data_IF_937539875256
#
_entry.id   IF_937539875256
#
_cell.length_a   1.000
_cell.length_b   1.000
_cell.length_c   1.000
_cell.angle_alpha   90.00
_cell.angle_beta   90.00
_cell.angle_gamma   90.00
#
_symmetry.space_group_name_H-M   'P 1'
#
loop_
_entity.id
_entity.type
_entity.pdbx_description
1 polymer ?
#
# COMPACT_ATOMS: atom_id res chain seq x y z
N UNK A 1 24.89 10.73 -9.87
CA UNK A 1 24.83 9.57 -8.74
C UNK A 1 23.40 9.35 -8.95
N UNK A 2 22.15 8.62 -9.20
CA UNK A 2 20.91 8.51 -8.95
C UNK A 2 20.52 8.93 -7.34
N UNK A 3 19.67 9.29 -7.09
CA UNK A 3 19.52 9.31 -5.63
C UNK A 3 17.54 8.88 -5.62
N UNK A 4 17.51 8.33 -4.28
CA UNK A 4 16.43 7.36 -3.67
C UNK A 4 16.03 7.89 -2.43
N UNK A 5 14.45 7.48 -2.22
CA UNK A 5 14.09 7.60 -0.70
C UNK A 5 13.58 6.33 -0.61
N UNK A 6 13.11 5.82 0.53
CA UNK A 6 12.01 4.56 0.61
C UNK A 6 11.41 4.87 2.21
N UNK A 7 10.41 4.51 1.96
CA UNK A 7 9.53 4.20 3.21
C UNK A 7 8.86 2.87 3.50
N UNK A 8 7.92 2.54 4.86
CA UNK A 8 7.58 1.11 4.51
C UNK A 8 6.32 1.72 5.67
N UNK A 9 5.52 0.89 5.68
CA UNK A 9 4.47 0.60 7.38
C UNK A 9 3.39 1.69 7.34
N UNK A 10 2.95 2.10 6.36
CA UNK A 10 1.80 3.33 5.93
C UNK A 10 0.94 2.83 7.04
N UNK A 11 0.06 1.57 6.47
CA UNK A 11 -1.07 0.79 7.24
C UNK A 11 -2.27 1.74 7.22
N UNK A 12 -2.53 2.41 6.18
CA UNK A 12 -3.93 3.71 5.69
C UNK A 12 -4.83 2.36 5.92
N UNK A 13 -6.10 2.83 6.94
CA UNK A 13 -6.23 4.28 7.24
C UNK A 13 -5.61 5.05 8.90
N UNK A 14 -4.93 3.99 9.50
CA UNK A 14 -4.51 3.92 10.56
C UNK A 14 -2.99 4.73 10.83
N UNK A 15 -2.15 5.28 9.36
CA UNK A 15 -1.12 6.10 10.07
C UNK A 15 -1.45 7.22 10.43
N UNK A 16 -0.48 7.54 10.90
CA UNK A 16 0.24 8.97 12.15
C UNK A 16 0.10 10.33 10.77
N UNK A 17 -0.48 10.95 11.32
CA UNK A 17 -0.92 12.45 10.27
C UNK A 17 0.22 13.46 10.71
N UNK A 18 0.55 12.89 11.95
CA UNK A 18 2.36 13.84 12.40
C UNK A 18 2.91 13.55 11.22
N UNK A 19 3.31 12.40 11.33
CA UNK A 19 4.74 10.97 10.85
C UNK A 19 4.06 11.48 9.66
N UNK A 20 3.11 11.83 8.43
CA UNK A 20 2.88 11.75 6.65
C UNK A 20 3.13 13.54 7.09
N UNK A 21 2.80 14.36 7.80
CA UNK A 21 3.61 16.09 7.46
C UNK A 21 4.79 16.03 7.80
N UNK A 22 5.35 15.84 8.41
CA UNK A 22 6.53 15.31 8.27
C UNK A 22 7.33 15.22 7.18
N UNK A 23 6.96 14.01 6.78
CA UNK A 23 7.22 13.47 5.79
C UNK A 23 7.48 14.11 4.64
N UNK A 24 6.06 14.73 4.00
CA UNK A 24 6.09 15.49 2.75
C UNK A 24 6.61 16.99 2.73
N UNK A 25 6.53 17.19 4.09
CA UNK A 25 7.42 18.17 4.53
C UNK A 25 9.06 18.05 3.65
N UNK A 26 9.64 17.01 4.25
CA UNK A 26 10.91 16.38 4.00
C UNK A 26 10.61 16.68 2.72
N UNK A 27 9.87 15.75 1.96
CA UNK A 27 10.03 15.31 0.46
C UNK A 27 10.12 16.71 -0.04
N UNK A 28 9.52 17.75 0.04
CA UNK A 28 9.10 18.67 -0.58
C UNK A 28 10.29 19.73 -1.24
N UNK A 29 10.66 19.94 -2.53
CA UNK A 29 11.89 20.17 -2.83
C UNK A 29 13.06 19.40 -2.87
N UNK A 30 12.69 18.43 -2.64
CA UNK A 30 13.67 17.53 -3.10
C UNK A 30 14.30 16.83 -4.40
N UNK A 31 15.40 16.37 -4.66
CA UNK A 31 15.53 16.07 -6.18
C UNK A 31 15.56 14.76 -6.38
N UNK A 32 14.59 14.06 -5.91
CA UNK A 32 14.59 12.36 -6.12
C UNK A 32 14.55 12.02 -7.29
N UNK A 33 15.21 10.68 -7.49
CA UNK A 33 14.79 10.18 -9.02
C UNK A 33 14.18 9.08 -8.69
N UNK A 34 13.90 8.09 -7.72
CA UNK A 34 13.59 7.23 -7.11
C UNK A 34 12.57 7.36 -5.84
N UNK A 35 11.55 7.25 -5.97
CA UNK A 35 10.77 7.09 -4.79
C UNK A 35 10.29 5.40 -4.36
N UNK A 36 10.54 4.80 -3.38
CA UNK A 36 10.16 3.43 -3.28
C UNK A 36 9.42 3.05 -1.83
N UNK A 37 8.65 2.79 -2.36
CA UNK A 37 7.26 2.17 -0.86
C UNK A 37 7.63 0.68 -0.63
N UNK A 38 8.41 0.36 0.36
CA UNK A 38 8.78 -0.92 0.91
C UNK A 38 7.65 -1.53 1.73
N UNK A 39 6.55 -1.48 1.07
CA UNK A 39 5.44 -2.88 1.79
C UNK A 39 4.40 -1.86 2.62
N UNK A 40 3.19 -2.41 2.85
CA UNK A 40 2.49 -2.01 3.89
C UNK A 40 1.55 -1.05 4.01
N UNK A 41 1.59 -0.72 2.20
CA UNK A 41 0.61 0.41 2.20
C UNK A 41 -0.81 0.56 3.11
N UNK A 42 -1.47 -0.47 2.85
CA UNK A 42 -2.84 -0.74 3.41
C UNK A 42 -2.42 -1.34 5.09
N UNK A 43 -3.41 -1.04 5.98
CA UNK A 43 -3.53 -2.12 6.43
C UNK A 43 -4.20 -3.31 6.44
N UNK A 44 -5.07 -3.86 5.53
CA UNK A 44 -5.74 -4.52 4.94
C UNK A 44 -6.12 -5.65 6.37
N UNK A 45 -6.72 -5.46 7.49
CA UNK A 45 -7.59 -5.77 8.67
C UNK A 45 -8.61 -6.50 8.13
N UNK A 46 -9.46 -5.65 7.46
CA UNK A 46 -10.89 -6.25 6.91
C UNK A 46 -10.59 -7.58 6.00
N UNK A 47 -9.80 -7.57 5.40
CA UNK A 47 -9.09 -9.15 4.61
C UNK A 47 -8.09 -9.81 5.17
N UNK A 48 -7.48 -9.62 6.39
CA UNK A 48 -7.10 -10.40 7.07
C UNK A 48 -8.17 -11.74 7.49
N UNK A 49 -6.46 -12.72 8.04
CA UNK A 49 -6.52 -13.80 8.41
C UNK A 49 -7.19 -14.16 9.94
N UNK A 50 -7.15 -12.75 10.84
CA UNK A 50 -7.05 -12.27 11.99
C UNK A 50 -8.25 -10.89 11.69
N UNK A 51 -9.91 -11.03 11.69
CA UNK A 51 -11.07 -9.74 11.40
C UNK A 51 -11.21 -9.16 12.54
N UNK A 52 -11.21 -10.06 14.33
CA UNK A 52 -11.43 -9.38 14.87
C UNK A 52 -11.02 -7.90 15.64
N UNK A 53 -10.36 -7.38 14.64
CA UNK A 53 -9.79 -5.97 14.71
C UNK A 53 -10.14 -4.81 13.96
N UNK A 54 -10.82 -5.36 12.86
CA UNK A 54 -11.12 -4.62 11.69
C UNK A 54 -12.19 -3.63 12.18
N UNK A 55 -11.20 -2.10 12.20
CA UNK A 55 -12.07 -0.86 12.49
C UNK A 55 -12.57 -0.30 11.45
N UNK A 56 -12.17 -0.86 10.01
CA UNK A 56 -12.42 0.33 9.00
C UNK A 56 -12.39 -0.63 8.08
N UNK A 57 -13.69 -0.02 6.49
CA UNK A 57 -14.22 -1.04 5.75
C UNK A 57 -12.20 -1.05 4.74
N UNK A 58 -12.62 -2.18 4.17
CA UNK A 58 -11.74 -1.82 2.86
C UNK A 58 -11.49 -1.00 1.86
N UNK A 59 -13.10 -0.49 1.83
CA UNK A 59 -13.48 0.90 1.11
C UNK A 59 -12.84 2.14 1.78
N UNK A 60 -12.68 2.14 2.93
CA UNK A 60 -12.01 3.77 4.01
C UNK A 60 -10.20 3.20 3.41
N UNK A 61 -10.04 1.88 3.37
CA UNK A 61 -8.54 1.57 3.45
C UNK A 61 -8.11 2.42 1.95
N UNK A 62 -9.02 1.56 1.10
CA UNK A 62 -8.31 2.03 -0.35
C UNK A 62 -8.89 3.82 -0.91
N UNK A 63 -9.53 4.55 -0.07
CA UNK A 63 -9.65 5.78 -0.13
C UNK A 63 -8.47 6.89 0.54
N UNK A 64 -8.04 6.36 2.07
CA UNK A 64 -7.02 6.74 2.24
C UNK A 64 -5.60 6.18 1.64
N UNK A 65 -5.57 4.86 1.44
CA UNK A 65 -4.57 4.78 0.59
C UNK A 65 -3.54 5.55 -0.62
N UNK A 66 -4.88 5.55 -1.47
CA UNK A 66 -4.99 6.29 -2.36
C UNK A 66 -4.52 7.98 -2.56
N UNK A 67 -5.63 8.26 -1.14
CA UNK A 67 -5.08 9.85 -0.97
C UNK A 67 -3.35 10.19 -0.43
N UNK A 68 -3.16 9.55 0.23
CA UNK A 68 -1.69 9.09 0.83
C UNK A 68 -0.62 9.10 -0.44
N UNK A 69 -0.70 8.19 -1.30
CA UNK A 69 0.06 8.66 -2.74
C UNK A 69 0.03 9.86 -3.41
N UNK A 70 -1.26 10.23 -3.21
CA UNK A 70 -1.53 11.18 -4.19
C UNK A 70 -1.07 12.37 -3.61
N UNK A 71 -0.34 12.96 -1.92
CA UNK A 71 0.27 13.47 -1.37
C UNK A 71 1.37 13.43 -1.76
N UNK A 72 2.00 12.09 -1.39
CA UNK A 72 3.56 12.12 -1.79
C UNK A 72 3.48 12.23 -3.29
N UNK A 73 3.01 11.82 -4.35
CA UNK A 73 3.40 12.23 -5.22
C UNK A 73 2.93 13.34 -5.76
N UNK A 74 2.30 14.72 -4.85
CA UNK A 74 2.32 15.84 -5.18
C UNK A 74 3.66 16.69 -4.92
N UNK A 75 4.18 16.12 -3.82
CA UNK A 75 5.39 16.94 -3.37
C UNK A 75 6.77 16.61 -4.18
N UNK A 76 6.92 14.89 -5.10
CA UNK A 76 8.05 14.76 -5.75
C UNK A 76 8.20 15.22 -7.00
N UNK A 77 9.60 15.34 -7.59
CA UNK A 77 9.27 15.60 -8.72
C UNK A 77 8.52 14.79 -9.68
N UNK A 78 7.84 15.74 -11.00
CA UNK A 78 7.56 15.14 -11.86
C UNK A 78 7.84 13.63 -12.49
N UNK A 79 9.26 13.62 -13.07
CA UNK A 79 9.83 12.63 -13.53
C UNK A 79 10.42 11.38 -12.22
N UNK A 80 10.15 11.84 -11.07
CA UNK A 80 10.28 10.85 -10.04
C UNK A 80 9.67 9.30 -10.72
N UNK A 81 10.80 8.46 -10.56
CA UNK A 81 9.90 7.12 -10.51
C UNK A 81 9.62 6.30 -9.21
N UNK A 82 8.45 6.02 -9.28
CA UNK A 82 7.31 5.50 -8.24
C UNK A 82 7.08 3.88 -8.29
N UNK A 83 7.93 3.40 -6.94
CA UNK A 83 7.90 1.82 -7.05
C UNK A 83 7.23 1.38 -5.68
N UNK A 84 6.31 0.61 -5.23
CA UNK A 84 5.38 0.10 -5.17
C UNK A 84 6.12 -1.59 -4.64
N UNK A 85 6.70 -2.26 -3.48
CA UNK A 85 7.28 -3.30 -3.27
C UNK A 85 6.09 -3.49 -2.68
N UNK A 86 5.18 -4.52 -3.01
CA UNK A 86 4.09 -5.42 -1.98
C UNK A 86 4.42 -6.01 -0.56
N UNK A 87 3.85 -5.44 0.18
CA UNK A 87 3.91 -5.93 1.36
C UNK A 87 2.89 -6.98 1.72
N UNK A 88 3.18 -8.08 3.48
CA UNK A 88 2.15 -9.12 3.73
C UNK A 88 1.18 -8.27 3.74
N UNK A 89 0.30 -7.03 4.30
CA UNK A 89 -0.60 -6.61 4.94
C UNK A 89 -1.56 -6.64 3.03
N UNK A 90 -0.58 -6.07 2.43
CA UNK A 90 -0.93 -5.51 1.06
C UNK A 90 -1.27 -7.02 -0.16
N UNK A 91 -0.47 -8.14 0.44
CA UNK A 91 -0.74 -9.01 -0.22
C UNK A 91 -1.92 -10.08 0.13
N UNK A 92 -2.31 -9.88 1.73
CA UNK A 92 -3.83 -10.02 1.99
C UNK A 92 -5.25 -10.04 1.15
N UNK A 93 -5.01 -8.76 0.77
CA UNK A 93 -5.66 -8.12 -0.43
C UNK A 93 -5.67 -9.52 -1.85
N UNK A 94 -4.29 -9.32 -1.90
CA UNK A 94 -4.07 -10.00 -3.24
C UNK A 94 -4.24 -11.64 -3.40
N UNK A 95 -3.92 -12.12 -1.97
CA UNK A 95 -3.73 -13.19 -1.56
C UNK A 95 -4.96 -14.03 -1.24
N UNK A 96 -6.38 -13.06 -1.58
CA UNK A 96 -7.20 -13.61 -0.98
C UNK A 96 -7.66 -14.85 -1.20
N UNK A 97 -7.39 -15.41 0.57
CA UNK A 97 -8.24 -17.09 1.11
C UNK A 97 -9.57 -17.19 0.11
N UNK A 98 -9.50 -17.77 -1.03
CA UNK A 98 -10.91 -18.47 -1.84
C UNK A 98 -11.89 -18.77 -0.81
N UNK A 99 -10.89 -19.38 0.19
CA UNK A 99 -12.08 -20.53 1.29
C UNK A 99 -12.85 -19.47 2.05
N UNK A 100 -12.48 -18.24 2.72
CA UNK A 100 -12.90 -17.18 3.62
C UNK A 100 -14.07 -16.23 3.37
N UNK A 101 -13.70 -16.03 2.28
CA UNK A 101 -14.58 -15.08 1.49
C UNK A 101 -15.86 -15.44 0.53
N UNK A 102 -16.98 -15.20 0.91
CA UNK A 102 -18.57 -15.78 0.02
C UNK A 102 -17.98 -15.07 -1.35
N UNK A 103 -18.30 -16.50 -2.60
CA UNK A 103 -17.76 -15.82 -3.95
C UNK A 103 -18.32 -14.78 -4.68
N UNK A 104 -19.23 -14.09 -3.96
CA UNK A 104 -19.57 -13.17 -4.62
C UNK A 104 -19.15 -11.72 -4.17
N UNK A 105 -18.15 -11.91 -2.82
CA UNK A 105 -17.86 -10.86 -2.08
C UNK A 105 -16.58 -10.83 -2.62
N UNK A 106 -15.77 -12.04 -3.30
CA UNK A 106 -14.62 -12.34 -3.73
C UNK A 106 -14.00 -11.05 -4.44
N UNK A 107 -15.01 -10.47 -5.85
CA UNK A 107 -14.97 -9.89 -6.42
C UNK A 107 -14.32 -8.52 -5.86
N UNK A 108 -15.04 -7.80 -4.39
CA UNK A 108 -15.20 -6.56 -4.14
C UNK A 108 -13.15 -6.64 -3.52
N UNK A 109 -13.10 -7.83 -2.89
CA UNK A 109 -11.93 -8.02 -2.27
C UNK A 109 -10.30 -8.48 -2.97
N UNK A 110 -10.52 -8.44 -4.38
CA UNK A 110 -9.81 -9.22 -5.24
C UNK A 110 -9.07 -7.51 -5.76
N UNK A 111 -7.28 -7.91 -5.85
CA UNK A 111 -6.72 -7.46 -6.27
C UNK A 111 -6.56 -6.19 -7.47
N UNK A 112 -7.20 -6.81 -8.81
CA UNK A 112 -7.79 -5.98 -9.45
C UNK A 112 -8.87 -4.59 -9.47
N UNK A 113 -9.45 -5.03 -8.38
CA UNK A 113 -10.80 -4.12 -7.66
C UNK A 113 -10.20 -3.40 -6.90
N UNK A 114 -8.96 -3.28 -6.31
CA UNK A 114 -8.37 -2.49 -5.86
C UNK A 114 -7.70 -1.31 -6.71
N UNK A 115 -6.86 -1.97 -7.43
CA UNK A 115 -6.75 -1.15 -8.52
C UNK A 115 -7.66 -0.20 -9.74
N UNK A 116 -8.56 -0.97 -9.68
CA UNK A 116 -10.01 -0.17 -10.08
C UNK A 116 -10.30 0.91 -9.83
N UNK A 117 -10.54 0.70 -8.46
CA UNK A 117 -10.87 1.65 -7.36
C UNK A 117 -9.72 3.17 -7.85
N UNK A 118 -8.69 3.28 -7.74
CA UNK A 118 -8.05 4.08 -8.29
C UNK A 118 -6.79 4.02 -9.22
N UNK A 119 -6.96 5.35 -9.78
CA UNK A 119 -5.90 5.52 -10.80
C UNK A 119 -4.63 5.88 -10.72
N UNK A 120 -4.09 6.12 -9.41
CA UNK A 120 -3.28 6.13 -8.53
C UNK A 120 -2.20 5.23 -7.72
N UNK A 121 -2.91 4.20 -7.45
CA UNK A 121 -2.41 2.47 -7.79
C UNK A 121 -1.60 2.19 -8.64
N UNK A 122 -2.12 2.34 -10.17
CA UNK A 122 -1.34 2.16 -11.08
C UNK A 122 -0.12 2.92 -11.78
N UNK A 123 -0.25 4.31 -11.26
CA UNK A 123 1.14 5.06 -11.15
C UNK A 123 2.39 4.62 -11.05
N UNK A 124 2.48 3.58 -9.79
CA UNK A 124 3.40 3.10 -8.79
C UNK A 124 3.64 1.59 -9.48
N UNK A 125 4.98 1.30 -9.98
CA UNK A 125 5.59 0.32 -10.30
C UNK A 125 5.59 -0.81 -9.67
N UNK A 126 4.43 -1.30 -9.65
CA UNK A 126 3.95 -2.71 -8.12
C UNK A 126 5.32 -3.56 -8.60
N UNK A 127 6.02 -4.61 -7.22
CA UNK A 127 6.54 -5.46 -6.98
C UNK A 127 6.02 -6.52 -6.66
N UNK A 128 5.47 -8.02 -6.46
CA UNK A 128 4.95 -8.80 -5.82
C UNK A 128 5.65 -9.24 -4.46
N UNK A 129 4.53 -9.46 -3.69
CA UNK A 129 5.31 -9.82 -2.43
C UNK A 129 6.02 -11.58 -2.48
N UNK A 130 6.93 -11.78 -2.42
CA UNK A 130 7.69 -12.84 -2.48
C UNK A 130 7.70 -13.66 -1.08
N UNK A 131 6.39 -14.88 -0.94
CA UNK A 131 6.40 -15.53 0.17
C UNK A 131 7.96 -16.29 0.46
N UNK A 132 8.40 -16.26 1.34
CA UNK A 132 9.89 -17.17 1.22
C UNK A 132 9.46 -18.45 1.70
N UNK A 133 9.91 -19.39 0.65
CA UNK A 133 9.36 -20.54 1.26
C UNK A 133 10.02 -21.81 2.10
N UNK A 134 10.94 -21.08 2.56
CA UNK A 134 11.53 -21.37 4.00
C UNK A 134 10.63 -20.98 4.97
N UNK A 135 9.84 -21.90 5.47
CA UNK A 135 9.35 -21.97 7.02
C UNK A 135 9.81 -21.33 7.69
N UNK A 136 9.45 -20.36 8.56
CA UNK A 136 9.83 -19.99 9.72
C UNK A 136 9.27 -20.62 11.03
N UNK A 137 9.84 -21.83 10.92
CA UNK A 137 9.32 -22.57 11.98
C UNK A 137 9.93 -22.07 13.17
N UNK A 138 9.16 -20.90 14.21
CA UNK A 138 9.47 -20.59 15.36
C UNK A 138 7.92 -20.99 16.39
#
# INVERSE_FOLDING_TARGET
>A
MEKFAAISCIHAPVHNESSKKWLLDHLEGTKLDHFVLLGDLFDASAASVHPDTASHSLLDEYESASQYLKDIRSVLPKKCKLVWVLGNHDDNIQANDERRIPGDLRKLVHWNSCQEFSQEFLRWKQIPYIKSKAGCHQ
#
